data_IF_933164631856
#
_entry.id   IF_933164631856
#
_cell.length_a   1.000
_cell.length_b   1.000
_cell.length_c   1.000
_cell.angle_alpha   90.00
_cell.angle_beta   90.00
_cell.angle_gamma   90.00
#
_symmetry.space_group_name_H-M   'P 1'
#
loop_
_entity.id
_entity.type
_entity.pdbx_description
1 polymer ?
#
# COMPACT_ATOMS: atom_id res chain seq x y z
N UNK A 1 -10.82 -11.45 -46.30
CA UNK A 1 -11.56 -11.16 -47.66
C UNK A 1 -12.89 -11.63 -47.49
N UNK A 2 -13.71 -10.53 -47.35
CA UNK A 2 -14.07 -9.77 -48.15
C UNK A 2 -14.19 -8.20 -47.51
N UNK A 3 -14.24 -7.14 -48.35
CA UNK A 3 -14.13 -5.53 -48.38
C UNK A 3 -15.69 -4.95 -48.90
N UNK A 4 -16.06 -4.54 -47.51
CA UNK A 4 -17.54 -3.68 -47.87
C UNK A 4 -17.73 -2.44 -47.11
N UNK A 5 -17.27 -1.48 -47.42
CA UNK A 5 -17.47 -0.03 -46.98
C UNK A 5 -18.07 0.65 -48.48
N UNK A 6 -19.60 1.01 -47.85
CA UNK A 6 -20.00 2.48 -48.54
C UNK A 6 -21.31 2.89 -48.22
N UNK A 7 -21.07 3.91 -46.99
CA UNK A 7 -21.52 5.38 -47.36
C UNK A 7 -22.88 5.73 -47.90
N UNK A 8 -24.14 6.16 -46.81
CA UNK A 8 -25.14 6.98 -47.75
C UNK A 8 -26.26 7.48 -46.09
N UNK A 9 -26.27 8.93 -46.23
CA UNK A 9 -26.72 9.71 -45.88
C UNK A 9 -28.15 9.54 -45.42
N UNK A 10 -28.16 10.76 -44.21
CA UNK A 10 -29.80 11.43 -43.93
C UNK A 10 -29.17 12.67 -43.20
N UNK A 11 -29.19 13.91 -42.61
CA UNK A 11 -29.93 15.12 -43.41
C UNK A 11 -29.29 16.47 -42.76
N UNK A 12 -28.69 17.20 -43.82
CA UNK A 12 -28.42 18.55 -43.69
C UNK A 12 -29.81 19.25 -43.90
N UNK A 13 -29.96 20.21 -42.77
CA UNK A 13 -30.37 21.40 -43.42
C UNK A 13 -31.38 22.22 -42.33
N UNK A 14 -31.07 23.35 -41.26
CA UNK A 14 -30.24 24.64 -42.46
C UNK A 14 -30.51 25.82 -41.19
N UNK A 15 -29.03 26.44 -40.67
CA UNK A 15 -29.58 27.52 -40.03
C UNK A 15 -28.95 27.98 -39.95
N UNK A 16 -28.34 28.80 -41.42
CA UNK A 16 -27.33 30.60 -41.65
C UNK A 16 -27.69 31.72 -40.60
N UNK A 17 -26.96 31.52 -40.07
CA UNK A 17 -26.65 33.40 -40.12
C UNK A 17 -25.04 33.62 -39.83
N UNK A 18 -24.58 34.32 -40.69
CA UNK A 18 -23.62 34.86 -40.39
C UNK A 18 -22.99 36.06 -40.41
N UNK A 19 -22.45 36.93 -39.92
CA UNK A 19 -21.83 38.23 -39.75
C UNK A 19 -21.08 38.70 -38.78
N UNK A 20 -19.70 38.58 -38.90
CA UNK A 20 -18.59 39.38 -39.53
C UNK A 20 -17.98 40.51 -38.63
N UNK A 21 -16.44 40.64 -38.17
CA UNK A 21 -15.27 41.49 -37.83
C UNK A 21 -16.18 42.45 -36.55
N UNK A 22 -14.90 42.69 -35.46
CA UNK A 22 -13.87 43.61 -36.17
C UNK A 22 -12.70 43.69 -34.69
N UNK A 23 -11.85 43.99 -34.95
CA UNK A 23 -10.26 43.78 -34.27
C UNK A 23 -10.28 44.91 -33.29
N UNK A 24 -9.09 44.39 -31.90
CA UNK A 24 -8.49 45.51 -31.20
C UNK A 24 -7.38 44.45 -30.72
N UNK A 25 -6.48 45.28 -30.44
CA UNK A 25 -5.10 44.11 -29.85
C UNK A 25 -4.89 44.39 -28.33
N UNK A 26 -4.72 43.87 -27.42
CA UNK A 26 -3.60 44.14 -26.29
C UNK A 26 -2.77 43.05 -26.07
N UNK A 27 -1.60 43.10 -25.70
CA UNK A 27 -0.49 42.42 -25.49
C UNK A 27 -1.30 42.08 -23.58
N UNK A 28 -0.64 40.62 -24.13
CA UNK A 28 -0.91 40.11 -22.48
C UNK A 28 0.07 38.38 -22.48
N UNK A 29 1.21 38.70 -21.92
CA UNK A 29 2.12 37.75 -21.92
C UNK A 29 1.75 36.76 -21.73
N UNK A 30 2.21 35.12 -22.73
CA UNK A 30 2.45 33.69 -22.27
C UNK A 30 3.17 33.57 -21.03
N UNK A 31 2.37 32.73 -19.94
CA UNK A 31 2.55 32.58 -18.83
C UNK A 31 3.50 31.53 -19.32
N UNK A 32 4.41 31.32 -19.11
CA UNK A 32 4.68 29.57 -19.05
C UNK A 32 4.46 29.19 -17.48
N UNK A 33 3.46 28.08 -18.31
CA UNK A 33 3.21 27.28 -17.11
C UNK A 33 4.16 26.51 -16.30
N UNK A 34 4.11 26.64 -14.86
CA UNK A 34 5.31 26.30 -14.31
C UNK A 34 5.36 24.74 -14.35
N UNK A 35 6.39 24.09 -15.25
CA UNK A 35 6.58 22.38 -15.08
C UNK A 35 7.00 22.04 -13.44
N UNK A 36 6.78 22.92 -12.68
CA UNK A 36 7.17 22.22 -10.99
C UNK A 36 6.08 21.20 -10.32
N UNK A 37 4.87 20.71 -10.36
CA UNK A 37 3.69 20.49 -9.97
C UNK A 37 4.56 18.88 -9.42
N UNK A 38 4.99 18.08 -10.34
CA UNK A 38 5.12 16.62 -9.69
C UNK A 38 6.10 16.52 -8.60
N UNK A 39 6.89 17.52 -8.81
CA UNK A 39 8.19 17.10 -7.63
C UNK A 39 8.20 17.76 -6.18
N UNK A 40 7.13 18.81 -6.23
CA UNK A 40 6.41 19.49 -4.90
C UNK A 40 5.66 18.47 -4.27
N UNK A 41 4.81 17.84 -5.08
CA UNK A 41 3.64 17.02 -4.71
C UNK A 41 3.97 15.76 -3.76
N UNK A 42 5.12 14.99 -4.49
CA UNK A 42 5.90 14.29 -4.07
C UNK A 42 6.47 14.39 -2.66
N UNK A 43 7.21 15.35 -2.43
CA UNK A 43 8.23 16.11 -1.33
C UNK A 43 7.32 16.10 -0.28
N UNK A 44 5.92 17.11 -0.45
CA UNK A 44 4.58 17.19 0.18
C UNK A 44 4.53 15.85 0.70
N UNK A 45 4.17 14.56 -0.23
CA UNK A 45 3.49 13.14 0.19
C UNK A 45 4.92 12.66 1.39
N UNK A 46 6.13 12.41 1.09
CA UNK A 46 7.42 11.71 1.79
C UNK A 46 6.98 12.55 3.66
N UNK A 47 7.30 13.75 3.15
CA UNK A 47 6.94 14.64 4.52
C UNK A 47 5.93 14.17 5.33
N UNK A 48 4.57 14.30 4.82
CA UNK A 48 3.62 13.44 5.36
C UNK A 48 3.27 12.54 6.36
N UNK A 49 4.36 11.71 4.98
CA UNK A 49 4.41 10.19 5.44
C UNK A 49 5.37 9.57 6.83
N UNK A 50 6.86 10.39 6.95
CA UNK A 50 7.40 10.68 7.86
C UNK A 50 6.97 10.85 9.44
N UNK A 51 6.41 12.28 9.19
CA UNK A 51 5.47 12.59 10.43
C UNK A 51 4.20 11.78 10.77
N UNK A 52 4.20 11.28 10.06
CA UNK A 52 2.84 10.00 10.38
C UNK A 52 3.69 9.02 11.34
N UNK A 53 4.78 8.51 10.90
CA UNK A 53 5.62 7.62 11.12
C UNK A 53 6.04 7.76 12.87
N UNK A 54 6.67 9.02 12.49
CA UNK A 54 7.39 9.84 14.22
C UNK A 54 5.65 9.97 15.30
N UNK A 55 4.49 9.97 14.52
CA UNK A 55 3.76 10.24 15.34
C UNK A 55 2.90 8.87 15.96
N UNK A 56 3.37 8.09 15.36
CA UNK A 56 2.58 7.07 15.55
C UNK A 56 3.19 5.80 16.57
N UNK A 57 4.13 6.22 17.20
CA UNK A 57 5.27 5.33 18.20
C UNK A 57 5.22 6.68 19.56
N UNK A 58 5.13 7.93 19.05
CA UNK A 58 5.16 8.64 20.37
C UNK A 58 3.63 8.00 21.52
N UNK A 59 4.47 8.06 22.61
CA UNK A 59 3.44 6.90 24.01
C UNK A 59 3.43 5.90 23.67
N UNK A 60 3.66 5.23 22.26
CA UNK A 60 3.48 3.84 22.49
C UNK A 60 4.11 3.12 23.33
N UNK A 61 3.52 1.78 24.39
CA UNK A 61 3.84 0.73 24.61
C UNK A 61 4.03 -0.03 24.15
N UNK A 62 5.07 -1.19 23.74
CA UNK A 62 4.94 -2.27 23.04
C UNK A 62 4.92 -3.80 23.81
N UNK A 63 5.09 -3.58 25.07
CA UNK A 63 5.20 -4.34 26.18
C UNK A 63 4.29 -4.92 26.76
N UNK A 64 3.12 -4.08 26.15
CA UNK A 64 1.31 -3.75 26.59
C UNK A 64 1.00 -4.42 25.28
N UNK A 65 0.07 -5.60 25.79
CA UNK A 65 -0.80 -5.89 24.11
C UNK A 65 -1.93 -5.34 23.82
N UNK A 66 -2.51 -5.16 22.81
CA UNK A 66 -3.78 -4.58 22.57
C UNK A 66 -4.43 -4.64 23.27
N UNK A 67 -5.50 -3.50 23.75
CA UNK A 67 -6.71 -3.86 24.67
C UNK A 67 -6.84 -4.69 25.79
N UNK A 68 -5.34 -4.62 26.56
CA UNK A 68 -4.75 -5.25 27.81
C UNK A 68 -6.01 -5.08 28.76
N UNK A 69 -7.08 -5.52 29.69
CA UNK A 69 -8.08 -5.30 30.59
C UNK A 69 -9.21 -4.83 29.98
N UNK A 70 -9.13 -4.69 28.85
CA UNK A 70 -10.73 -4.67 28.00
C UNK A 70 -11.18 -5.79 27.18
N UNK A 71 -10.12 -6.44 26.13
CA UNK A 71 -10.88 -7.36 25.26
C UNK A 71 -9.97 -8.07 25.02
N UNK A 72 -9.84 -9.19 24.22
CA UNK A 72 -9.10 -10.24 23.67
C UNK A 72 -8.38 -9.84 22.20
N UNK A 73 -7.56 -9.76 22.10
CA UNK A 73 -6.53 -9.39 20.66
C UNK A 73 -7.13 -11.32 19.66
N UNK A 74 -7.75 -10.70 19.01
CA UNK A 74 -7.64 -11.55 17.99
C UNK A 74 -6.62 -11.82 17.08
N UNK A 75 -5.64 -12.62 16.89
CA UNK A 75 -4.75 -12.75 15.34
C UNK A 75 -5.27 -14.37 14.83
N UNK A 76 -5.36 -13.19 13.45
CA UNK A 76 -5.64 -14.36 12.76
C UNK A 76 -4.42 -14.53 11.59
N UNK A 77 -4.24 -15.92 11.80
CA UNK A 77 -3.08 -16.50 10.86
C UNK A 77 -3.20 -17.11 9.40
N UNK A 78 -2.58 -17.03 8.90
CA UNK A 78 -2.56 -17.62 7.56
C UNK A 78 -0.73 -18.25 7.54
N UNK A 79 -0.48 -19.66 6.89
CA UNK A 79 0.41 -20.58 6.27
C UNK A 79 0.25 -20.78 5.00
N UNK A 80 1.59 -20.37 4.54
CA UNK A 80 1.54 -20.87 2.53
C UNK A 80 2.89 -21.50 2.88
N UNK A 81 2.49 -22.69 3.03
CA UNK A 81 3.43 -23.74 2.92
C UNK A 81 3.97 -23.98 1.25
N UNK A 82 5.91 -23.63 1.30
CA UNK A 82 6.65 -23.69 0.18
C UNK A 82 7.24 -24.67 -0.24
N UNK A 83 7.66 -25.61 0.89
CA UNK A 83 8.24 -26.91 0.51
C UNK A 83 7.76 -27.54 1.62
N UNK A 84 7.51 -28.84 1.43
CA UNK A 84 7.65 -30.10 2.34
C UNK A 84 8.88 -30.50 2.40
N UNK A 85 9.79 -30.60 3.47
CA UNK A 85 11.41 -31.48 3.00
C UNK A 85 11.35 -32.37 3.57
N UNK A 86 12.47 -32.61 3.81
CA UNK A 86 12.79 -34.35 4.10
C UNK A 86 12.29 -34.68 5.36
N UNK A 87 11.94 -35.91 5.38
CA UNK A 87 10.79 -36.45 6.72
C UNK A 87 12.40 -37.63 7.24
N UNK A 88 12.94 -37.49 8.79
CA UNK A 88 14.06 -38.54 9.01
C UNK A 88 13.10 -39.90 10.14
N UNK A 89 12.90 -40.70 9.77
CA UNK A 89 12.52 -41.31 10.52
C UNK A 89 13.18 -41.70 11.84
N UNK A 90 14.51 -42.04 11.49
CA UNK A 90 15.79 -42.06 12.74
C UNK A 90 14.95 -41.15 14.13
N UNK A 91 15.21 -39.88 13.76
CA UNK A 91 15.13 -38.60 14.97
C UNK A 91 13.82 -38.33 14.98
N UNK A 92 12.81 -38.48 14.10
CA UNK A 92 11.11 -38.87 14.38
C UNK A 92 10.79 -36.58 13.69
N UNK A 93 11.47 -36.55 13.08
CA UNK A 93 11.18 -35.19 12.76
C UNK A 93 11.09 -34.94 11.04
N UNK A 94 11.07 -33.61 10.86
CA UNK A 94 10.14 -33.37 9.32
C UNK A 94 11.03 -31.64 9.43
N UNK A 95 11.08 -30.87 7.73
CA UNK A 95 11.39 -29.79 7.84
C UNK A 95 9.89 -29.25 6.75
N UNK A 96 9.67 -28.35 7.33
CA UNK A 96 8.83 -27.59 6.07
C UNK A 96 9.04 -26.09 6.36
N UNK A 97 8.92 -25.32 4.78
CA UNK A 97 9.15 -24.36 4.84
C UNK A 97 8.37 -23.37 4.12
N UNK A 98 7.83 -22.50 5.09
CA UNK A 98 6.54 -21.80 5.55
C UNK A 98 6.82 -19.88 5.20
N UNK A 99 5.95 -19.73 4.17
CA UNK A 99 5.27 -17.94 4.79
C UNK A 99 3.87 -17.76 5.60
N UNK A 100 4.86 -17.66 7.31
CA UNK A 100 3.82 -17.43 8.72
C UNK A 100 3.38 -16.39 8.32
N UNK A 101 2.49 -16.14 8.05
CA UNK A 101 1.35 -14.99 8.29
C UNK A 101 0.77 -14.12 9.28
N UNK A 102 0.19 -13.68 10.12
CA UNK A 102 0.07 -12.88 10.88
C UNK A 102 -1.36 -11.40 11.08
N UNK A 103 -2.34 -11.37 10.98
CA UNK A 103 -2.85 -10.43 11.13
C UNK A 103 -3.37 -10.02 12.68
N UNK A 104 -3.35 -9.06 13.24
CA UNK A 104 -4.26 -8.37 14.03
C UNK A 104 -4.50 -6.85 14.20
N UNK A 105 -5.53 -6.58 15.02
CA UNK A 105 -5.81 -5.03 15.12
C UNK A 105 -5.69 -4.38 16.21
N UNK A 106 -4.41 -3.61 16.31
CA UNK A 106 -4.14 -2.38 16.93
C UNK A 106 -4.97 -1.03 17.03
N UNK A 107 -5.38 -0.80 17.98
CA UNK A 107 -6.23 0.58 18.12
C UNK A 107 -5.18 2.08 18.15
N UNK A 108 -4.01 1.74 19.04
CA UNK A 108 -3.01 2.61 19.28
C UNK A 108 -2.64 2.89 18.07
N UNK A 109 -2.60 1.81 16.99
CA UNK A 109 -1.88 2.68 15.88
C UNK A 109 -2.95 3.74 14.69
N UNK A 110 -3.40 3.75 15.32
CA UNK A 110 -4.35 4.07 14.44
C UNK A 110 -3.52 5.94 13.37
N UNK A 111 -3.57 6.10 12.57
CA UNK A 111 -3.40 7.20 11.72
C UNK A 111 -4.69 7.80 10.83
N UNK A 112 -4.01 9.19 10.66
CA UNK A 112 -4.78 9.78 9.31
C UNK A 112 -3.59 10.64 8.95
N UNK A 113 -4.20 10.32 7.48
CA UNK A 113 -4.04 10.70 6.22
C UNK A 113 -4.09 10.37 5.09
N UNK A 114 -3.77 10.82 4.21
CA UNK A 114 -3.79 10.54 2.23
C UNK A 114 -4.14 9.15 1.93
N UNK A 115 -3.13 8.51 2.81
CA UNK A 115 -2.98 6.95 2.47
C UNK A 115 -3.45 5.89 2.95
N UNK A 116 -4.30 4.98 2.99
CA UNK A 116 -4.94 3.45 3.60
C UNK A 116 -3.82 2.75 4.56
N UNK A 117 -2.78 2.33 3.92
CA UNK A 117 -1.65 1.79 4.22
C UNK A 117 -0.24 1.71 4.42
N UNK A 118 0.00 1.93 5.51
CA UNK A 118 1.60 1.99 5.55
C UNK A 118 2.72 1.01 5.97
N UNK A 119 3.32 0.61 4.90
CA UNK A 119 4.40 -0.31 4.74
C UNK A 119 5.33 0.70 6.16
N UNK A 120 5.99 -0.53 6.43
CA UNK A 120 6.99 -0.43 7.90
C UNK A 120 8.26 -0.81 7.20
N UNK A 121 8.82 -0.48 7.86
CA UNK A 121 10.66 -1.07 8.18
C UNK A 121 10.60 -1.76 9.13
N UNK A 122 11.67 -2.83 9.05
CA UNK A 122 11.80 -4.08 9.92
C UNK A 122 12.41 -3.33 11.34
N UNK A 123 12.94 -2.33 11.40
CA UNK A 123 13.36 -1.34 12.32
C UNK A 123 12.28 -1.00 13.37
N UNK A 124 11.04 -0.39 12.53
CA UNK A 124 9.71 0.23 13.40
C UNK A 124 8.74 -1.11 13.44
N UNK A 125 8.95 -2.07 13.05
CA UNK A 125 8.22 -3.42 13.19
C UNK A 125 8.76 -3.90 14.65
N UNK A 126 10.39 -3.88 14.40
CA UNK A 126 10.39 -4.19 16.21
C UNK A 126 10.22 -3.49 17.28
N UNK A 127 9.68 -2.16 16.74
CA UNK A 127 9.35 -1.18 18.21
C UNK A 127 7.43 -1.31 18.48
N UNK A 128 6.94 -2.20 17.77
CA UNK A 128 5.26 -2.72 17.83
C UNK A 128 5.26 -3.74 18.50
N UNK A 129 3.97 -4.03 19.38
CA UNK A 129 3.33 -5.08 19.82
C UNK A 129 3.44 -6.26 18.70
N UNK A 130 3.89 -7.40 18.82
CA UNK A 130 3.79 -8.44 17.70
C UNK A 130 3.65 -9.88 18.65
N UNK A 131 2.48 -10.73 18.29
CA UNK A 131 2.24 -11.71 18.97
C UNK A 131 3.44 -12.89 19.15
N UNK A 132 4.07 -13.20 20.57
CA UNK A 132 4.64 -14.40 20.52
C UNK A 132 4.33 -15.95 20.23
N UNK A 133 4.27 -15.69 19.07
CA UNK A 133 3.76 -17.12 18.36
C UNK A 133 5.12 -17.98 18.64
N UNK A 134 4.59 -18.97 18.81
CA UNK A 134 5.85 -20.20 18.69
C UNK A 134 5.01 -21.65 18.12
N UNK A 135 6.15 -22.55 17.71
CA UNK A 135 5.51 -24.48 17.52
C UNK A 135 5.90 -25.04 18.65
N UNK A 136 4.60 -25.64 18.91
CA UNK A 136 4.99 -25.95 20.32
C UNK A 136 5.66 -27.77 19.98
N UNK A 137 6.15 -28.37 18.78
CA UNK A 137 6.59 -29.35 18.18
C UNK A 137 7.33 -28.75 17.42
N UNK A 138 7.64 -27.28 17.24
CA UNK A 138 9.03 -27.52 16.89
C UNK A 138 10.20 -27.45 17.48
N UNK A 139 11.42 -28.39 16.68
CA UNK A 139 12.74 -28.73 17.63
C UNK A 139 13.78 -27.78 17.63
N UNK A 140 13.53 -26.94 16.26
CA UNK A 140 14.61 -26.49 15.95
C UNK A 140 13.48 -25.33 14.13
N UNK A 141 13.98 -23.93 14.68
CA UNK A 141 13.09 -23.12 13.51
C UNK A 141 14.06 -22.29 12.73
N UNK A 142 14.48 -21.59 11.80
CA UNK A 142 14.95 -20.39 11.40
C UNK A 142 13.98 -19.63 10.82
N UNK A 143 14.73 -18.58 10.77
CA UNK A 143 14.49 -17.00 10.57
C UNK A 143 14.86 -16.55 9.07
N UNK A 144 14.25 -16.75 8.13
CA UNK A 144 15.31 -16.04 7.03
C UNK A 144 15.42 -14.80 6.93
N UNK A 145 16.33 -14.36 6.80
CA UNK A 145 17.20 -12.98 6.66
C UNK A 145 17.51 -12.56 5.47
N UNK A 146 16.73 -13.05 4.24
CA UNK A 146 16.68 -12.73 3.15
C UNK A 146 16.25 -11.36 2.66
N UNK A 147 17.23 -10.34 2.24
CA UNK A 147 17.04 -9.19 1.71
C UNK A 147 16.57 -8.85 0.21
N UNK A 148 15.83 -9.12 -0.61
CA UNK A 148 15.75 -8.79 -1.64
C UNK A 148 15.98 -7.54 -2.16
#
# INVERSE_FOLDING_TARGET
>A
MDNGMFSGFIMIKNLLLFCISMNLSSHFGFSQMPTSSVKDETNDNITIFTRILDGLLDGYDNRLRPGLGERITQVRTDIYVTSFGPVSDTEMEYTIDVFFRQSWKDERLRFKGPMQRLPLNNLLASKIWTPDTFFHNGKKSIAHNMTT
#
